data_IF_288531065412
#
_entry.id   IF_288531065412
#
_cell.length_a   1.000
_cell.length_b   1.000
_cell.length_c   1.000
_cell.angle_alpha   90.00
_cell.angle_beta   90.00
_cell.angle_gamma   90.00
#
_symmetry.space_group_name_H-M   'P 1'
#
loop_
_entity.id
_entity.type
_entity.pdbx_description
1 polymer ?
#
# COMPACT_ATOMS: atom_id res chain seq x y z
N UNK A 1 14.38 -12.99 30.79
CA UNK A 1 12.75 -12.93 30.29
C UNK A 1 12.98 -13.44 29.32
N UNK A 2 13.12 -14.91 29.44
CA UNK A 2 13.58 -15.19 28.16
C UNK A 2 12.37 -16.69 27.09
N UNK A 3 10.90 -16.87 27.58
CA UNK A 3 10.20 -17.88 27.91
C UNK A 3 8.64 -17.12 27.73
N UNK A 4 8.70 -16.11 27.15
CA UNK A 4 7.21 -15.22 27.13
C UNK A 4 7.13 -15.23 25.97
N UNK A 5 5.89 -15.97 25.61
CA UNK A 5 5.02 -15.55 24.19
C UNK A 5 4.37 -14.37 24.52
N UNK A 6 5.08 -13.55 23.55
CA UNK A 6 4.38 -12.20 23.19
C UNK A 6 2.91 -12.80 22.08
N UNK A 7 1.95 -12.19 22.61
CA UNK A 7 0.44 -12.50 21.99
C UNK A 7 0.30 -11.19 22.15
N UNK A 8 0.72 -10.22 22.27
CA UNK A 8 -0.03 -8.44 22.23
C UNK A 8 -0.14 -7.29 20.86
N UNK A 9 0.81 -8.26 20.27
CA UNK A 9 1.74 -7.52 18.94
C UNK A 9 0.83 -7.86 17.62
N UNK A 10 0.24 -7.03 17.22
CA UNK A 10 -0.73 -6.96 16.09
C UNK A 10 0.15 -7.34 14.67
N UNK A 11 1.36 -7.09 14.81
CA UNK A 11 2.40 -6.98 13.66
C UNK A 11 3.02 -8.23 13.16
N UNK A 12 2.61 -8.51 11.59
CA UNK A 12 2.52 -9.99 11.69
C UNK A 12 4.10 -10.08 11.07
N UNK A 13 4.58 -11.27 11.39
CA UNK A 13 5.76 -11.98 11.58
C UNK A 13 6.79 -12.32 10.09
N UNK A 14 6.45 -11.75 8.75
CA UNK A 14 6.84 -11.62 7.47
C UNK A 14 7.24 -10.49 6.98
N UNK A 15 8.06 -10.81 5.73
CA UNK A 15 8.54 -9.39 5.29
C UNK A 15 7.78 -8.98 4.31
N UNK A 16 7.77 -7.47 3.84
CA UNK A 16 6.94 -7.39 2.94
C UNK A 16 7.20 -7.90 1.62
N UNK A 17 6.42 -7.94 0.68
CA UNK A 17 6.83 -9.40 -0.91
C UNK A 17 7.85 -7.85 -1.73
N UNK A 18 8.20 -8.77 -1.84
CA UNK A 18 9.72 -8.37 -3.05
C UNK A 18 9.26 -7.24 -3.75
N UNK A 19 7.89 -7.37 -4.96
CA UNK A 19 7.63 -6.23 -5.26
C UNK A 19 7.33 -4.81 -4.95
N UNK A 20 6.97 -5.24 -3.89
CA UNK A 20 7.11 -3.56 -2.92
C UNK A 20 7.78 -2.74 -2.36
N UNK A 21 9.02 -4.04 -2.36
CA UNK A 21 10.36 -3.40 -1.54
C UNK A 21 11.02 -2.43 -2.80
N UNK A 22 10.56 -3.37 -4.07
CA UNK A 22 11.38 -3.12 -5.69
C UNK A 22 10.90 -1.82 -5.80
N UNK A 23 9.40 -1.53 -5.90
CA UNK A 23 9.05 -0.43 -6.24
C UNK A 23 8.96 1.09 -5.28
N UNK A 24 9.53 0.25 -3.80
CA UNK A 24 9.96 1.39 -3.26
C UNK A 24 11.21 2.13 -3.25
N UNK A 25 12.21 0.98 -3.85
CA UNK A 25 13.81 1.45 -3.95
C UNK A 25 13.12 2.26 -5.56
N UNK A 26 12.91 1.87 -6.17
CA UNK A 26 13.01 2.20 -7.64
C UNK A 26 12.16 3.51 -7.40
N UNK A 27 11.11 3.90 -6.45
CA UNK A 27 10.14 5.20 -6.44
C UNK A 27 11.83 6.63 -5.88
N UNK A 28 12.29 5.84 -5.21
CA UNK A 28 13.50 6.79 -3.95
C UNK A 28 15.03 6.90 -5.27
N UNK A 29 15.13 5.78 -6.28
CA UNK A 29 16.34 6.35 -7.13
C UNK A 29 15.50 6.67 -8.17
N UNK A 30 14.47 6.86 -8.34
CA UNK A 30 13.67 8.31 -9.45
C UNK A 30 13.86 9.26 -8.64
N UNK A 31 14.02 9.63 -7.52
CA UNK A 31 13.32 10.95 -6.77
C UNK A 31 12.08 11.36 -6.26
N UNK A 32 11.32 10.25 -6.70
CA UNK A 32 10.13 10.55 -6.27
C UNK A 32 9.51 10.76 -4.59
N UNK A 33 10.03 11.58 -4.42
CA UNK A 33 9.87 12.21 -2.90
C UNK A 33 9.25 13.56 -2.66
N UNK A 34 8.89 14.30 -3.47
CA UNK A 34 7.89 15.63 -3.49
C UNK A 34 6.58 15.31 -3.01
N UNK A 35 6.08 15.80 -2.85
CA UNK A 35 4.44 16.00 -1.94
C UNK A 35 3.73 15.64 -3.21
N UNK A 36 2.42 14.86 -2.83
CA UNK A 36 1.32 14.53 -3.98
C UNK A 36 0.31 14.92 -3.56
N UNK A 37 -0.69 14.87 -4.63
CA UNK A 37 -2.13 15.17 -4.42
C UNK A 37 -2.31 15.16 -2.74
N UNK A 38 -3.39 15.80 -2.07
CA UNK A 38 -3.80 15.09 -1.06
C UNK A 38 -4.72 13.94 -0.74
N UNK A 39 -5.59 13.55 -1.99
CA UNK A 39 -6.10 12.42 -1.95
C UNK A 39 -5.39 11.23 -2.53
N UNK A 40 -3.98 11.55 -2.57
CA UNK A 40 -2.89 10.64 -3.55
C UNK A 40 -2.70 10.60 -4.66
N UNK A 41 -1.68 10.08 -5.35
CA UNK A 41 -1.22 9.57 -6.72
C UNK A 41 -2.45 9.55 -7.30
N UNK A 42 -2.98 9.26 -8.64
CA UNK A 42 -3.88 9.08 -9.36
C UNK A 42 -3.78 7.41 -9.79
N UNK A 43 -2.33 6.71 -9.88
CA UNK A 43 -2.78 5.39 -10.24
C UNK A 43 -2.62 4.72 -9.32
N UNK A 44 -2.29 5.14 -8.07
CA UNK A 44 -3.11 4.52 -6.73
C UNK A 44 -4.28 4.23 -6.53
N UNK A 45 -5.35 5.67 -6.50
CA UNK A 45 -5.96 5.86 -6.89
C UNK A 45 -6.77 4.67 -7.84
N UNK A 46 -6.60 4.79 -9.01
CA UNK A 46 -7.05 4.06 -10.45
C UNK A 46 -7.14 2.75 -9.47
N UNK A 47 -5.43 1.96 -9.34
CA UNK A 47 -5.48 0.68 -9.08
C UNK A 47 -6.56 0.43 -7.80
N UNK A 48 -6.49 1.08 -6.70
CA UNK A 48 -7.83 0.80 -5.44
C UNK A 48 -9.00 0.63 -6.24
N UNK A 49 -9.54 1.35 -7.19
CA UNK A 49 -11.24 1.65 -7.43
C UNK A 49 -10.65 0.11 -8.46
N UNK A 50 -10.21 -0.27 -9.15
CA UNK A 50 -10.46 -1.57 -9.82
C UNK A 50 -10.16 -3.17 -8.92
N UNK A 51 -9.07 -2.67 -7.93
CA UNK A 51 -9.30 -4.16 -7.10
C UNK A 51 -10.36 -3.90 -6.09
N UNK A 52 -11.15 -3.14 -5.74
CA UNK A 52 -12.37 -2.73 -5.24
C UNK A 52 -13.71 -3.73 -6.07
N UNK A 53 -13.71 -3.10 -7.36
CA UNK A 53 -14.53 -3.88 -8.13
C UNK A 53 -14.66 -4.84 -8.41
N UNK A 54 -13.06 -5.40 -8.23
CA UNK A 54 -12.94 -6.71 -8.70
C UNK A 54 -13.03 -7.78 -7.28
N UNK A 55 -12.74 -7.53 -6.07
CA UNK A 55 -13.08 -8.18 -4.71
C UNK A 55 -14.75 -8.07 -4.56
N UNK A 56 -15.18 -6.73 -4.71
CA UNK A 56 -16.51 -7.02 -4.39
C UNK A 56 -17.83 -6.35 -5.10
N UNK A 57 -17.45 -6.18 -6.20
CA UNK A 57 -18.51 -5.73 -7.06
C UNK A 57 -19.14 -4.38 -7.24
N UNK A 58 -17.97 -3.35 -6.40
CA UNK A 58 -18.41 -1.91 -6.07
C UNK A 58 -17.39 -1.08 -6.93
N UNK A 59 -18.10 -0.29 -7.86
CA UNK A 59 -17.22 1.12 -8.57
C UNK A 59 -17.28 2.46 -7.54
N UNK A 60 -16.03 2.50 -7.63
CA UNK A 60 -15.84 4.24 -6.89
C UNK A 60 -15.36 5.25 -7.91
N UNK A 61 -15.66 6.16 -8.44
CA UNK A 61 -14.41 6.81 -9.52
C UNK A 61 -13.78 7.52 -8.65
N UNK A 62 -12.55 6.81 -8.83
CA UNK A 62 -11.10 7.00 -8.38
C UNK A 62 -10.97 8.91 -8.38
N UNK A 63 -11.31 9.81 -9.52
CA UNK A 63 -11.23 10.85 -9.43
C UNK A 63 -11.51 12.07 -8.72
N UNK A 64 -12.88 11.57 -7.80
CA UNK A 64 -13.93 12.63 -6.95
C UNK A 64 -14.34 11.40 -5.99
N UNK A 65 -14.47 10.35 -5.44
CA UNK A 65 -14.37 8.98 -4.28
C UNK A 65 -12.84 8.91 -3.72
#
# INVERSE_FOLDING_TARGET
>A
MDDVISLGIGDPYFLSPKAVLDGARESMEKGLTGYTSNAGIRELRDAISAQIQRLYGVTYDPASE
#
